data_IF_604898140303
#
_entry.id   IF_604898140303
#
_cell.length_a   1.000
_cell.length_b   1.000
_cell.length_c   1.000
_cell.angle_alpha   90.00
_cell.angle_beta   90.00
_cell.angle_gamma   90.00
#
_symmetry.space_group_name_H-M   'P 1'
#
loop_
_entity.id
_entity.type
_entity.pdbx_description
1 polymer ?
#
# COMPACT_ATOMS: atom_id res chain seq x y z
N UNK A 1 4.13 15.80 -18.96
CA UNK A 1 4.27 14.22 -19.01
C UNK A 1 2.78 13.75 -19.71
N UNK A 2 3.41 12.66 -20.64
CA UNK A 2 2.77 11.77 -21.48
C UNK A 2 1.55 10.97 -21.00
N UNK A 3 0.44 10.77 -20.47
CA UNK A 3 0.68 9.20 -19.63
C UNK A 3 0.02 7.92 -20.88
N UNK A 4 0.66 7.57 -21.40
CA UNK A 4 0.48 6.45 -22.36
C UNK A 4 0.23 4.68 -21.46
N UNK A 5 -0.67 4.85 -20.30
CA UNK A 5 -1.19 3.48 -19.89
C UNK A 5 -0.76 2.29 -21.18
N UNK A 6 -0.90 2.34 -22.24
CA UNK A 6 -0.71 0.81 -23.15
C UNK A 6 0.45 0.44 -22.65
N UNK A 7 1.84 1.35 -23.07
CA UNK A 7 2.96 1.23 -23.08
C UNK A 7 3.86 0.55 -21.84
N UNK A 8 2.30 0.69 -20.42
CA UNK A 8 2.77 0.06 -18.88
C UNK A 8 2.70 -0.90 -18.94
N UNK A 9 3.79 -2.02 -18.29
CA UNK A 9 3.95 -3.28 -17.78
C UNK A 9 2.93 -4.46 -16.44
N UNK A 10 2.83 -5.13 -16.82
CA UNK A 10 1.91 -5.78 -15.36
C UNK A 10 3.19 -6.59 -14.44
N UNK A 11 2.34 -6.02 -13.35
CA UNK A 11 3.67 -6.94 -11.95
C UNK A 11 2.50 -7.32 -10.76
N UNK A 12 3.07 -8.08 -10.35
CA UNK A 12 2.70 -8.75 -8.66
C UNK A 12 2.26 -7.73 -8.07
N UNK A 13 1.62 -7.55 -7.08
CA UNK A 13 1.39 -6.85 -5.76
C UNK A 13 2.86 -6.89 -4.85
N UNK A 14 2.78 -8.42 -4.60
CA UNK A 14 4.09 -9.07 -3.95
C UNK A 14 5.47 -8.33 -4.65
N UNK A 15 5.48 -7.94 -5.78
CA UNK A 15 7.18 -7.73 -5.90
C UNK A 15 7.10 -6.38 -6.17
N UNK A 16 6.33 -5.58 -5.39
CA UNK A 16 6.16 -3.79 -5.02
C UNK A 16 5.70 -4.17 -3.42
N UNK A 17 5.18 -5.04 -3.02
CA UNK A 17 5.39 -4.61 -1.89
C UNK A 17 5.53 -5.49 -0.94
N UNK A 18 5.91 -5.19 0.42
CA UNK A 18 5.79 -6.24 1.62
C UNK A 18 3.99 -6.16 2.11
N UNK A 19 2.99 -6.97 2.86
CA UNK A 19 2.06 -7.08 3.70
C UNK A 19 2.20 -7.25 5.00
N UNK A 20 1.45 -6.76 6.00
CA UNK A 20 1.58 -7.09 7.61
C UNK A 20 -0.37 -7.06 7.58
N UNK A 21 -0.38 -8.64 8.23
CA UNK A 21 -2.03 -8.56 8.59
C UNK A 21 -2.00 -7.33 10.26
N UNK A 22 -3.04 -6.68 10.60
CA UNK A 22 -3.27 -5.93 11.96
C UNK A 22 -3.59 -6.85 12.50
N UNK A 23 -3.94 -6.34 13.89
CA UNK A 23 -4.40 -7.53 15.37
C UNK A 23 -5.77 -6.41 15.37
N UNK A 24 -6.33 -6.68 15.84
CA UNK A 24 -7.85 -6.64 16.87
C UNK A 24 -7.28 -5.77 17.95
N UNK A 25 -7.92 -4.27 18.02
CA UNK A 25 -8.10 -3.32 18.58
C UNK A 25 -9.22 -2.04 18.78
N UNK A 26 -9.85 -2.41 20.20
CA UNK A 26 -10.80 -2.03 20.55
C UNK A 26 -11.35 -0.85 20.75
N UNK A 27 -12.37 0.11 20.59
CA UNK A 27 -12.85 1.13 20.30
C UNK A 27 -12.45 1.45 22.04
N UNK A 28 -12.51 0.75 23.38
CA UNK A 28 -12.11 0.82 24.13
C UNK A 28 -11.01 1.02 24.50
N UNK A 29 -10.00 0.53 24.02
CA UNK A 29 -8.50 0.54 24.09
C UNK A 29 -7.91 1.57 23.54
N UNK A 30 -8.76 2.44 22.64
CA UNK A 30 -8.11 3.56 21.48
C UNK A 30 -8.69 4.72 22.93
N UNK A 31 -9.70 4.91 23.27
CA UNK A 31 -10.15 5.52 24.27
C UNK A 31 -9.02 5.86 25.87
N UNK A 32 -9.12 4.70 26.22
CA UNK A 32 -8.20 4.48 27.76
C UNK A 32 -6.88 4.66 27.11
N UNK A 33 -6.45 3.79 26.10
CA UNK A 33 -4.96 4.60 25.64
C UNK A 33 -4.46 5.86 25.07
N UNK A 34 -4.97 6.89 24.92
CA UNK A 34 -5.34 8.21 23.80
C UNK A 34 -4.10 8.83 23.50
N UNK A 35 -3.58 8.98 22.54
CA UNK A 35 -1.98 9.23 22.24
C UNK A 35 -2.27 10.27 20.73
N UNK A 36 -1.08 10.48 19.85
CA UNK A 36 -1.38 11.27 19.08
C UNK A 36 -1.00 9.96 17.24
N UNK A 37 -1.18 9.07 17.75
CA UNK A 37 -0.31 7.92 16.57
C UNK A 37 -1.95 7.37 15.86
N UNK A 38 -1.84 7.73 14.56
CA UNK A 38 -2.84 7.18 13.59
C UNK A 38 -3.53 5.74 13.97
N UNK A 39 -4.85 5.06 14.33
CA UNK A 39 -5.19 3.82 14.18
C UNK A 39 -6.19 3.96 12.62
N UNK A 40 -5.73 2.60 11.87
CA UNK A 40 -6.41 2.56 11.02
C UNK A 40 -7.04 1.18 10.89
N UNK A 41 -8.58 1.43 10.32
CA UNK A 41 -9.09 0.04 10.17
C UNK A 41 -10.07 0.26 8.75
N UNK A 42 -11.36 -0.65 8.24
CA UNK A 42 -11.72 -0.74 7.16
C UNK A 42 -12.45 -0.22 6.78
N UNK A 43 -12.98 1.40 7.38
CA UNK A 43 -13.64 2.77 7.00
C UNK A 43 -12.93 3.00 5.62
N UNK A 44 -13.90 3.64 4.78
CA UNK A 44 -13.38 4.20 4.14
C UNK A 44 -13.78 6.18 3.93
N UNK A 45 -14.20 6.30 5.45
CA UNK A 45 -14.46 8.00 5.89
C UNK A 45 -13.07 8.25 6.55
N UNK A 46 -13.22 9.41 6.55
CA UNK A 46 -11.62 10.02 7.42
C UNK A 46 -10.48 9.31 7.03
N UNK A 47 -10.10 9.39 5.97
CA UNK A 47 -8.83 8.31 5.31
C UNK A 47 -8.87 6.43 5.96
N UNK A 48 -9.58 6.25 6.38
CA UNK A 48 -9.67 4.93 7.39
C UNK A 48 -9.49 5.10 8.60
N UNK A 49 -9.57 6.23 9.13
CA UNK A 49 -8.94 6.31 10.51
C UNK A 49 -10.16 6.38 11.18
N UNK A 50 -9.61 5.78 12.43
CA UNK A 50 -10.62 5.15 13.60
C UNK A 50 -10.97 6.16 14.68
N UNK A 51 -9.42 6.60 14.89
CA UNK A 51 -8.75 7.38 16.27
C UNK A 51 -7.57 7.05 16.25
N UNK A 52 -7.05 8.02 17.23
CA UNK A 52 -5.67 7.99 17.83
C UNK A 52 -5.32 7.22 18.84
N UNK A 53 -3.61 6.34 19.11
CA UNK A 53 -3.68 5.91 20.29
C UNK A 53 -2.72 6.15 20.75
N UNK A 54 -1.95 5.92 21.80
CA UNK A 54 -0.51 5.73 22.20
C UNK A 54 0.33 4.97 21.87
N UNK A 55 1.47 5.78 21.10
CA UNK A 55 2.49 4.94 19.71
C UNK A 55 3.32 3.54 21.03
N UNK A 56 3.80 3.88 22.05
CA UNK A 56 4.54 3.12 22.89
C UNK A 56 3.30 1.68 23.71
N UNK A 57 2.13 2.16 23.63
CA UNK A 57 0.58 1.12 23.89
C UNK A 57 0.19 0.41 22.59
N UNK A 58 0.58 0.55 21.52
CA UNK A 58 0.99 -0.28 20.86
C UNK A 58 2.39 -1.47 20.30
N UNK A 59 3.41 -1.05 20.76
CA UNK A 59 4.45 -1.61 20.92
C UNK A 59 4.23 -2.67 21.79
N UNK A 60 4.14 -2.02 23.48
CA UNK A 60 3.56 -2.88 23.87
C UNK A 60 2.99 -4.32 23.84
N UNK A 61 1.89 -3.95 23.13
CA UNK A 61 0.62 -4.95 22.66
C UNK A 61 1.02 -5.40 21.27
N UNK A 62 2.43 -5.50 21.22
CA UNK A 62 2.57 -5.97 19.71
C UNK A 62 2.08 -5.94 18.73
N UNK A 63 1.13 -4.53 18.39
CA UNK A 63 0.33 -4.27 17.24
C UNK A 63 1.20 -4.08 16.49
N UNK A 64 0.71 -4.83 14.98
CA UNK A 64 1.04 -4.23 13.79
C UNK A 64 1.25 -2.67 13.26
N UNK A 65 1.90 -1.94 12.96
CA UNK A 65 2.46 -0.61 12.99
C UNK A 65 3.60 -0.47 12.00
N UNK A 66 3.61 0.80 11.39
CA UNK A 66 4.59 1.86 10.68
C UNK A 66 4.64 2.70 11.00
N UNK A 67 6.10 2.82 11.79
CA UNK A 67 6.84 4.78 11.77
C UNK A 67 6.89 5.46 10.97
N UNK A 68 6.70 4.80 9.53
CA UNK A 68 7.06 5.43 8.11
C UNK A 68 6.06 5.43 7.31
N UNK A 69 6.00 6.19 6.40
CA UNK A 69 4.59 6.68 5.19
C UNK A 69 4.56 5.00 4.75
N UNK A 70 3.14 4.18 4.50
CA UNK A 70 2.96 3.62 4.29
C UNK A 70 1.01 3.62 3.64
N UNK A 71 0.91 2.76 2.72
CA UNK A 71 -0.36 2.25 2.54
C UNK A 71 -1.28 1.33 3.38
N UNK A 72 -2.79 1.62 3.58
CA UNK A 72 -3.39 0.26 4.32
C UNK A 72 -4.02 0.32 3.40
N UNK A 73 -4.87 -1.35 3.20
CA UNK A 73 -5.43 -1.91 2.43
C UNK A 73 -6.51 -2.53 3.16
N UNK A 74 -7.78 -2.11 3.29
CA UNK A 74 -9.23 -2.73 3.73
C UNK A 74 -9.28 -4.34 3.87
N UNK A 75 -9.33 -5.15 4.61
CA UNK A 75 -9.46 -6.23 4.67
C UNK A 75 -11.28 -7.07 4.22
N UNK A 76 -12.40 -6.15 4.97
CA UNK A 76 -13.19 -6.65 5.18
C UNK A 76 -14.03 -5.29 4.89
N UNK A 77 -15.44 -4.93 5.21
CA UNK A 77 -16.60 -3.88 4.85
C UNK A 77 -16.22 -3.07 3.49
N UNK A 78 -15.32 -2.26 3.83
CA UNK A 78 -15.02 -1.59 2.39
C UNK A 78 -13.79 -2.17 1.79
N UNK A 79 -13.88 -3.27 1.77
CA UNK A 79 -12.65 -4.50 1.01
C UNK A 79 -11.87 -3.77 -0.35
N UNK A 80 -10.45 -3.93 -0.49
CA UNK A 80 -9.99 -3.30 -0.77
C UNK A 80 -9.86 -1.89 -1.16
N UNK A 81 -10.41 -0.99 -0.43
CA UNK A 81 -10.16 0.79 -0.13
C UNK A 81 -8.52 0.54 0.62
N UNK A 82 -8.04 1.09 0.10
CA UNK A 82 -6.55 2.05 0.35
C UNK A 82 -6.77 3.28 0.30
N UNK A 83 -5.66 3.95 1.58
CA UNK A 83 -5.41 4.74 1.97
C UNK A 83 -3.98 5.06 2.28
N UNK A 84 -3.54 6.14 1.91
CA UNK A 84 -2.21 6.85 2.02
C UNK A 84 -2.45 7.10 3.67
N UNK A 85 -1.18 6.69 4.79
CA UNK A 85 -0.57 7.40 5.41
C UNK A 85 0.68 7.92 6.07
N UNK A 86 0.84 9.13 5.65
CA UNK A 86 2.27 9.99 5.68
C UNK A 86 2.99 9.94 6.84
N UNK A 87 2.13 9.79 8.25
CA UNK A 87 2.83 9.58 8.97
C UNK A 87 3.02 8.48 10.03
N UNK A 88 3.08 7.53 9.01
CA UNK A 88 2.59 5.79 9.21
C UNK A 88 1.54 5.91 10.51
N UNK A 89 1.10 4.34 10.53
CA UNK A 89 -0.25 4.28 11.20
C UNK A 89 -0.08 2.85 12.11
N UNK A 90 -1.19 2.53 13.31
CA UNK A 90 -1.22 1.26 13.80
C UNK A 90 -2.74 0.86 12.69
N UNK A 91 -2.87 -0.87 12.66
CA UNK A 91 -4.11 -1.33 11.54
C UNK A 91 -4.42 -2.07 12.47
N UNK A 92 -5.96 -2.21 12.81
CA UNK A 92 -7.05 -3.20 13.20
C UNK A 92 -6.67 -4.45 12.41
N UNK A 93 -7.34 -5.08 13.27
CA UNK A 93 -7.40 -6.41 11.98
C UNK A 93 -8.63 -6.71 11.08
N UNK A 94 -9.01 -5.46 10.52
CA UNK A 94 -9.73 -5.32 9.19
C UNK A 94 -8.61 -4.78 8.80
N UNK A 95 -7.38 -4.68 8.66
CA UNK A 95 -7.03 -3.94 7.66
C UNK A 95 -5.41 -4.10 8.06
N UNK A 96 -4.74 -3.88 6.41
CA UNK A 96 -3.31 -4.45 6.10
C UNK A 96 -2.80 -3.28 6.13
N UNK A 97 -1.10 -3.29 6.69
CA UNK A 97 -0.34 -2.42 5.95
C UNK A 97 0.45 -2.72 4.75
N UNK A 98 0.47 -2.39 3.74
CA UNK A 98 1.49 -2.39 2.85
C UNK A 98 2.50 -1.11 2.60
N UNK A 99 3.89 -2.00 2.67
CA UNK A 99 5.55 -1.21 2.91
C UNK A 99 5.81 -1.38 1.16
N UNK A 100 6.67 -0.25 1.01
CA UNK A 100 7.52 -0.16 -0.21
C UNK A 100 9.32 -0.40 0.76
N UNK A 101 10.38 -1.18 -0.32
CA UNK A 101 11.30 -1.06 -0.05
C UNK A 101 11.80 0.23 0.11
N UNK A 102 12.82 0.81 0.96
CA UNK A 102 13.22 1.98 1.17
C UNK A 102 13.62 2.80 0.49
N UNK A 103 14.42 2.24 -0.24
CA UNK A 103 14.97 2.66 -1.74
C UNK A 103 13.95 3.27 -2.57
N UNK A 104 13.16 3.00 -3.12
CA UNK A 104 11.98 3.41 -3.66
C UNK A 104 10.71 4.36 -2.98
N UNK A 105 10.76 3.95 -1.69
CA UNK A 105 9.54 4.89 -1.03
C UNK A 105 9.43 6.45 -0.80
N UNK A 106 8.42 6.88 -1.12
CA UNK A 106 8.50 8.42 -1.60
C UNK A 106 6.71 8.26 -0.86
N UNK A 107 6.47 9.99 -0.57
CA UNK A 107 5.04 10.14 -0.60
C UNK A 107 4.35 9.97 -1.70
N UNK A 108 5.62 10.56 -2.81
CA UNK A 108 4.62 10.56 -4.17
C UNK A 108 4.48 9.32 -4.90
N UNK A 109 5.21 8.28 -4.65
CA UNK A 109 5.68 7.34 -5.15
C UNK A 109 3.99 6.05 -4.68
N UNK A 110 4.39 6.34 -3.42
CA UNK A 110 2.62 5.81 -2.48
C UNK A 110 1.20 6.73 -3.05
N UNK A 111 1.45 7.77 -3.42
CA UNK A 111 0.09 8.35 -3.77
C UNK A 111 0.21 7.71 -5.05
N UNK A 112 0.95 7.65 -5.96
CA UNK A 112 0.70 7.30 -7.34
C UNK A 112 0.50 5.27 -7.13
N UNK A 113 1.07 5.14 -6.46
CA UNK A 113 0.47 3.52 -5.99
C UNK A 113 -1.21 3.42 -5.47
N UNK A 114 -1.17 4.20 -4.57
CA UNK A 114 -2.69 4.13 -3.91
C UNK A 114 -3.94 4.29 -5.07
N UNK A 115 -3.46 5.37 -5.90
CA UNK A 115 -4.18 5.51 -7.07
C UNK A 115 -4.61 3.94 -8.25
N UNK A 116 -3.48 3.43 -8.48
CA UNK A 116 -3.44 2.29 -9.37
C UNK A 116 -4.11 1.07 -8.42
N UNK A 117 -3.75 0.64 -7.10
CA UNK A 117 -4.73 -0.44 -6.45
C UNK A 117 -6.24 0.68 -5.92
N UNK A 118 -5.97 1.34 -5.92
CA UNK A 118 -7.59 1.51 -5.96
C UNK A 118 -8.34 1.21 -7.23
N UNK A 119 -7.71 1.51 -8.13
CA UNK A 119 -8.33 1.39 -9.67
C UNK A 119 -9.03 -0.25 -9.67
N UNK A 120 -7.97 -1.35 -9.05
CA UNK A 120 -8.30 -2.71 -8.89
C UNK A 120 -9.36 -3.00 -7.62
N UNK A 121 -9.88 -2.08 -6.70
CA UNK A 121 -10.68 -2.65 -6.00
C UNK A 121 -11.98 -3.29 -6.06
N UNK A 122 -12.44 -2.88 -7.25
CA UNK A 122 -13.36 -4.02 -8.19
C UNK A 122 -13.49 -5.55 -8.12
N UNK A 123 -12.27 -6.12 -7.71
CA UNK A 123 -11.99 -6.98 -8.24
C UNK A 123 -12.57 -7.89 -5.98
N UNK A 124 -12.48 -6.51 -5.45
CA UNK A 124 -13.25 -7.41 -3.94
C UNK A 124 -14.56 -6.17 -3.27
N UNK A 125 -15.10 -7.49 -3.03
CA UNK A 125 -16.63 -6.75 -2.31
C UNK A 125 -16.62 -7.61 -1.03
N UNK A 126 -18.23 -6.90 -0.28
CA UNK A 126 -18.55 -8.21 -0.03
C UNK A 126 -18.97 -9.58 -0.54
N UNK A 127 -18.18 -10.37 1.27
CA UNK A 127 -17.81 -12.16 0.39
C UNK A 127 -16.21 -12.45 -0.53
N UNK A 128 -15.84 -11.43 -0.86
CA UNK A 128 -14.35 -11.53 -2.05
C UNK A 128 -13.31 -10.44 -0.63
N UNK A 129 -13.48 -11.20 0.48
CA UNK A 129 -11.89 -10.61 1.19
C UNK A 129 -10.90 -10.09 0.46
N UNK A 130 -9.79 -9.25 0.65
CA UNK A 130 -8.59 -8.75 1.36
C UNK A 130 -8.00 -9.77 2.05
N UNK A 131 -7.90 -11.56 1.45
CA UNK A 131 -6.54 -11.98 2.33
C UNK A 131 -5.51 -11.80 1.55
N UNK A 132 -4.28 -11.86 2.14
CA UNK A 132 -2.99 -11.82 1.97
C UNK A 132 -2.56 -12.42 0.84
N UNK A 133 -2.74 -14.06 0.35
CA UNK A 133 -2.47 -14.92 -0.64
C UNK A 133 -3.15 -13.88 -1.87
N UNK A 134 -4.42 -13.48 -2.24
CA UNK A 134 -5.14 -13.17 -2.99
C UNK A 134 -4.66 -11.58 -3.22
N UNK A 135 -4.12 -10.61 -2.80
CA UNK A 135 -3.83 -9.69 -2.80
C UNK A 135 -2.35 -9.69 -3.48
N UNK A 136 -1.70 -10.31 -2.55
CA UNK A 136 -0.06 -10.57 -2.96
C UNK A 136 0.06 -10.94 -4.44
N UNK A 137 -1.26 -11.88 -4.94
CA UNK A 137 -0.85 -12.41 -6.22
C UNK A 137 -1.65 -11.83 -7.62
N UNK A 138 -1.98 -10.63 -7.01
CA UNK A 138 -2.92 -10.11 -7.63
C UNK A 138 -2.20 -8.78 -8.32
N UNK A 139 -2.45 -8.62 -9.96
CA UNK A 139 -1.65 -7.52 -10.56
C UNK A 139 -2.24 -6.18 -10.75
N UNK A 140 -1.16 -5.35 -11.10
CA UNK A 140 -0.98 -3.94 -11.38
C UNK A 140 -0.32 -3.97 -12.84
N UNK A 141 -0.90 -2.42 -13.33
CA UNK A 141 -0.16 -1.75 -14.76
C UNK A 141 0.81 -0.68 -13.95
N UNK A 142 2.19 -0.51 -14.34
CA UNK A 142 2.86 0.44 -13.69
C UNK A 142 3.32 1.15 -15.18
N UNK A 143 4.13 2.13 -15.31
CA UNK A 143 4.90 2.57 -15.92
C UNK A 143 6.46 1.69 -15.82
N UNK A 144 7.30 1.49 -17.00
CA UNK A 144 8.47 0.74 -17.16
C UNK A 144 9.35 2.11 -17.36
N UNK A 145 10.82 1.70 -17.11
CA UNK A 145 12.40 2.03 -17.13
C UNK A 145 12.49 1.74 -18.62
N UNK A 146 13.16 2.72 -19.33
CA UNK A 146 13.81 2.92 -20.48
C UNK A 146 15.35 3.19 -20.55
N UNK A 147 15.79 2.45 -21.52
CA UNK A 147 16.90 3.14 -21.35
C UNK A 147 17.09 4.25 -22.62
N UNK A 148 18.02 4.91 -22.67
CA UNK A 148 18.56 5.77 -23.39
C UNK A 148 18.28 6.22 -25.13
N UNK A 149 18.26 4.85 -25.31
CA UNK A 149 18.10 4.59 -27.03
C UNK A 149 16.61 4.29 -27.18
N UNK A 150 15.80 4.33 -26.63
CA UNK A 150 13.87 4.02 -26.45
C UNK A 150 13.40 2.84 -26.15
N UNK A 151 14.69 1.53 -25.80
CA UNK A 151 14.39 0.47 -25.78
C UNK A 151 14.01 0.34 -24.22
N UNK A 152 12.79 -0.59 -23.91
CA UNK A 152 12.99 -0.84 -22.41
C UNK A 152 13.91 -1.81 -21.70
N UNK A 153 14.06 -1.42 -20.10
CA UNK A 153 15.54 -1.49 -19.85
C UNK A 153 14.79 -2.83 -18.84
N UNK A 154 15.81 -4.10 -18.70
CA UNK A 154 15.79 -5.49 -18.23
C UNK A 154 16.54 -5.54 -17.44
N UNK A 155 16.22 -5.59 -15.99
CA UNK A 155 16.87 -6.37 -15.40
C UNK A 155 17.50 -7.99 -15.23
N UNK A 156 18.14 -8.51 -15.42
CA UNK A 156 18.72 -9.53 -15.08
C UNK A 156 18.65 -10.28 -14.19
N UNK A 157 18.32 -9.23 -12.83
CA UNK A 157 17.91 -9.88 -11.64
C UNK A 157 16.63 -10.62 -11.24
N UNK A 158 15.69 -10.12 -12.59
CA UNK A 158 14.46 -10.71 -12.38
C UNK A 158 13.72 -10.11 -11.17
N UNK A 159 13.93 -8.38 -10.17
CA UNK A 159 13.00 -8.27 -8.92
C UNK A 159 11.92 -7.89 -8.82
N UNK A 160 11.77 -7.59 -9.67
CA UNK A 160 10.06 -6.68 -10.22
C UNK A 160 9.22 -7.83 -10.91
N UNK A 161 9.52 -8.53 -11.99
CA UNK A 161 9.10 -9.59 -12.70
C UNK A 161 9.62 -10.58 -13.64
N UNK A 162 9.12 -11.57 -14.01
CA UNK A 162 9.64 -12.75 -14.31
C UNK A 162 10.45 -12.11 -15.79
N UNK A 163 9.43 -11.44 -16.87
CA UNK A 163 10.37 -10.57 -17.68
C UNK A 163 11.37 -10.06 -17.59
N UNK A 164 11.72 -9.41 -16.37
CA UNK A 164 12.86 -8.53 -16.29
C UNK A 164 12.56 -7.27 -16.44
N UNK A 165 11.54 -6.75 -16.49
CA UNK A 165 10.51 -5.19 -16.41
C UNK A 165 11.23 -4.79 -14.85
N UNK A 166 11.21 -3.51 -14.88
CA UNK A 166 11.48 -2.65 -13.83
C UNK A 166 10.50 -1.34 -13.38
N UNK A 167 10.04 -1.66 -12.78
CA UNK A 167 9.04 -0.14 -12.63
C UNK A 167 9.34 1.33 -12.59
N UNK A 168 9.44 2.29 -13.51
CA UNK A 168 9.79 3.81 -13.43
C UNK A 168 9.43 4.40 -12.33
N UNK A 169 9.86 4.38 -11.19
CA UNK A 169 9.68 5.25 -10.06
C UNK A 169 9.94 6.61 -9.94
N UNK A 170 10.56 7.06 -10.14
CA UNK A 170 11.54 8.23 -10.97
C UNK A 170 10.34 8.95 -11.51
N UNK A 171 9.73 8.39 -12.97
CA UNK A 171 8.65 8.92 -13.27
C UNK A 171 7.24 8.84 -12.52
N UNK A 172 7.15 7.79 -11.98
CA UNK A 172 6.03 8.36 -10.98
C UNK A 172 6.00 9.44 -10.23
N UNK A 173 7.37 9.44 -9.21
CA UNK A 173 7.38 10.62 -8.19
C UNK A 173 6.85 12.03 -8.94
N UNK A 174 7.64 12.26 -10.67
CA UNK A 174 7.70 13.42 -11.13
C UNK A 174 6.38 13.42 -12.05
N UNK A 175 5.82 12.32 -12.05
CA UNK A 175 4.22 12.66 -12.41
C UNK A 175 3.63 13.21 -11.16
N UNK A 176 3.45 12.86 -9.99
CA UNK A 176 2.89 13.45 -8.64
C UNK A 176 3.38 14.86 -8.29
N UNK A 177 4.67 14.73 -8.36
CA UNK A 177 4.78 16.69 -8.22
C UNK A 177 4.83 17.89 -9.23
#
# INVERSE_FOLDING_TARGET
MNLDIKKWKEFKVSSVFTIHNGKGITKEEIEENAGNFTVVQSGEENNGVLGKIDRNYCEVMNYTFSDKPCLTVARSGSAGFVSFQADGCVVGDSAKILLLDEEIASNEVYTFLQTILSANRFKYAYGRKVTESKYMNDTIKLPVQYNEDGTIYMDASKKYSDDGYVPDWQWMEKYIK
#
